data_IF_287621520193
#
_entry.id   IF_287621520193
#
_cell.length_a   1.000
_cell.length_b   1.000
_cell.length_c   1.000
_cell.angle_alpha   90.00
_cell.angle_beta   90.00
_cell.angle_gamma   90.00
#
_symmetry.space_group_name_H-M   'P 1'
#
loop_
_entity.id
_entity.type
_entity.pdbx_description
1 polymer ?
#
# COMPACT_ATOMS: atom_id res chain seq x y z
N UNK A 1 -13.14 34.94 -1.91
CA UNK A 1 -11.22 34.54 -2.33
C UNK A 1 -11.77 34.43 -4.14
N UNK A 2 -10.69 35.14 -4.45
CA UNK A 2 -10.80 35.02 -6.49
C UNK A 2 -10.47 33.45 -7.04
N UNK A 3 -11.12 33.50 -7.58
CA UNK A 3 -11.15 32.07 -8.83
C UNK A 3 -9.41 31.81 -8.99
N UNK A 4 -8.26 32.95 -8.95
CA UNK A 4 -6.86 32.50 -9.13
C UNK A 4 -6.69 32.54 -7.88
N UNK A 5 -6.62 32.22 -6.64
CA UNK A 5 -6.36 31.79 -5.57
C UNK A 5 -6.57 30.36 -5.22
N UNK A 6 -7.84 30.12 -5.72
CA UNK A 6 -8.33 28.30 -5.54
C UNK A 6 -7.34 27.80 -6.46
N UNK A 7 -7.32 27.91 -7.65
CA UNK A 7 -6.31 27.33 -8.50
C UNK A 7 -5.35 27.22 -7.69
N UNK A 8 -4.24 28.12 -7.46
CA UNK A 8 -2.84 28.30 -6.77
C UNK A 8 -3.27 27.36 -6.09
N UNK A 9 -4.27 27.15 -4.46
CA UNK A 9 -4.02 26.34 -3.55
C UNK A 9 -4.57 24.70 -4.03
N UNK A 10 -4.94 24.74 -5.05
CA UNK A 10 -5.09 23.19 -5.30
C UNK A 10 -4.30 22.58 -5.95
N UNK A 11 -3.49 23.40 -7.02
CA UNK A 11 -2.22 22.78 -7.61
C UNK A 11 -1.06 22.45 -6.45
N UNK A 12 -1.15 23.60 -5.68
CA UNK A 12 0.04 23.05 -4.48
C UNK A 12 -0.13 21.60 -3.69
N UNK A 13 -1.58 21.55 -3.39
CA UNK A 13 -2.05 20.41 -2.49
C UNK A 13 -1.73 19.38 -3.28
N UNK A 14 -2.13 19.55 -5.02
CA UNK A 14 -1.92 17.87 -6.10
C UNK A 14 -0.34 17.83 -5.92
N UNK A 15 0.32 18.89 -5.70
CA UNK A 15 2.12 18.91 -5.79
C UNK A 15 2.43 18.22 -4.45
N UNK A 16 1.70 18.37 -3.56
CA UNK A 16 2.38 17.73 -1.99
C UNK A 16 1.75 16.82 -1.87
N UNK A 17 0.43 16.03 -2.89
CA UNK A 17 0.21 15.06 -2.69
C UNK A 17 1.18 13.77 -3.64
N UNK A 18 1.12 14.44 -5.02
CA UNK A 18 2.59 13.74 -6.01
C UNK A 18 3.84 13.26 -4.70
N UNK A 19 4.53 14.10 -4.19
CA UNK A 19 5.71 14.10 -3.35
C UNK A 19 5.43 13.12 -2.57
N UNK A 20 4.39 13.20 -1.80
CA UNK A 20 4.30 11.83 -0.57
C UNK A 20 3.69 10.71 -1.69
N UNK A 21 3.24 10.90 -2.42
CA UNK A 21 3.43 9.51 -3.09
C UNK A 21 4.59 9.05 -3.66
N UNK A 22 5.09 9.32 -4.31
CA UNK A 22 6.36 9.39 -4.85
C UNK A 22 7.44 9.15 -4.04
N UNK A 23 7.73 9.77 -2.31
CA UNK A 23 8.72 9.22 -1.47
C UNK A 23 8.33 8.03 -0.83
N UNK A 24 7.06 7.38 -1.08
CA UNK A 24 6.40 6.25 -0.16
C UNK A 24 6.91 5.00 -1.61
N UNK A 25 6.62 5.42 -2.92
CA UNK A 25 7.46 4.68 -3.47
C UNK A 25 8.46 4.37 -3.87
N UNK A 26 9.23 5.57 -4.16
CA UNK A 26 10.90 5.81 -3.96
C UNK A 26 11.67 4.65 -2.91
N UNK A 27 10.96 4.98 -1.76
CA UNK A 27 11.19 4.25 -0.20
C UNK A 27 11.25 2.58 -0.41
N UNK A 28 10.21 2.25 -0.86
CA UNK A 28 9.37 0.68 -0.99
C UNK A 28 10.36 0.48 -2.08
N UNK A 29 10.64 1.31 -3.39
CA UNK A 29 11.32 0.63 -3.80
C UNK A 29 13.23 -0.02 -3.65
N UNK A 30 13.43 1.08 -2.84
CA UNK A 30 14.57 1.10 -2.21
C UNK A 30 14.67 -0.24 -1.44
N UNK A 31 13.70 -0.46 -0.66
CA UNK A 31 13.66 -1.76 -0.05
C UNK A 31 13.45 -2.97 -0.48
N UNK A 32 12.79 -3.37 -2.10
CA UNK A 32 13.08 -3.94 -2.69
C UNK A 32 13.94 -4.46 -3.30
N UNK A 33 15.28 -2.88 -3.67
CA UNK A 33 16.56 -3.23 -3.63
C UNK A 33 17.44 -3.84 -2.72
N UNK A 34 17.17 -3.57 -2.12
CA UNK A 34 18.24 -3.60 -0.37
C UNK A 34 17.95 -5.04 0.30
N UNK A 35 18.18 -6.01 -0.16
CA UNK A 35 17.89 -7.82 0.44
C UNK A 35 18.05 -7.13 2.20
N UNK A 36 19.54 -6.90 2.35
CA UNK A 36 19.59 -6.28 4.14
C UNK A 36 19.62 -4.72 4.26
N UNK A 37 19.15 -5.01 5.95
CA UNK A 37 18.54 -3.36 6.16
C UNK A 37 19.77 -2.62 6.35
N UNK A 38 20.54 -2.98 6.87
CA UNK A 38 22.00 -1.83 6.99
C UNK A 38 22.15 -1.27 5.67
N UNK A 39 22.13 -1.70 4.80
CA UNK A 39 22.43 -0.92 3.25
C UNK A 39 21.44 -0.05 3.46
N UNK A 40 19.78 -0.89 3.38
CA UNK A 40 18.48 -0.24 3.23
C UNK A 40 18.67 1.55 3.97
N UNK A 41 19.05 1.02 5.44
CA UNK A 41 19.27 2.53 6.17
C UNK A 41 19.77 3.55 5.04
N UNK A 42 21.06 3.55 4.67
CA UNK A 42 22.08 4.08 4.37
C UNK A 42 21.42 4.63 2.49
N UNK A 43 20.65 4.39 1.85
CA UNK A 43 20.65 4.58 0.43
C UNK A 43 18.77 5.35 1.25
N UNK A 44 18.31 4.83 2.34
CA UNK A 44 17.30 5.58 2.63
C UNK A 44 17.35 7.04 3.00
N UNK A 45 18.26 7.28 3.87
CA UNK A 45 18.70 8.80 4.00
C UNK A 45 19.42 9.29 3.24
N UNK A 46 20.03 8.95 2.11
CA UNK A 46 20.36 9.54 0.84
C UNK A 46 19.20 9.83 -0.06
N UNK A 47 18.23 8.85 0.12
CA UNK A 47 16.71 9.18 -1.05
C UNK A 47 16.58 10.24 0.29
N UNK A 48 16.52 10.64 1.09
CA UNK A 48 15.99 11.82 1.82
C UNK A 48 16.28 12.89 1.82
N UNK A 49 17.66 12.82 1.79
CA UNK A 49 18.34 14.06 1.38
C UNK A 49 18.47 14.86 0.48
N UNK A 50 17.74 14.18 -0.76
CA UNK A 50 17.39 14.39 -2.28
C UNK A 50 16.09 15.54 -1.63
N UNK A 51 15.22 14.52 -1.33
CA UNK A 51 13.85 15.26 -1.40
C UNK A 51 14.01 16.60 -0.50
N UNK A 52 14.31 16.40 1.15
CA UNK A 52 15.21 17.72 1.43
C UNK A 52 15.78 18.63 0.73
N UNK A 53 16.94 18.62 -0.09
CA UNK A 53 17.53 19.57 -0.44
C UNK A 53 16.44 20.35 -1.35
N UNK A 54 15.26 20.04 -2.00
CA UNK A 54 14.28 20.23 -2.82
C UNK A 54 12.70 20.97 -2.27
N UNK A 55 12.94 21.06 -0.52
CA UNK A 55 11.90 21.10 -0.24
C UNK A 55 11.78 22.91 0.38
N UNK A 56 12.22 23.91 0.01
CA UNK A 56 12.15 25.03 -0.01
C UNK A 56 11.59 25.39 -1.57
N UNK A 57 11.63 25.12 -2.61
CA UNK A 57 11.41 25.61 -3.14
C UNK A 57 9.62 25.84 -3.96
N UNK A 58 9.37 27.29 -3.79
CA UNK A 58 8.28 27.68 -4.26
C UNK A 58 7.39 27.93 -5.01
N UNK A 59 8.68 27.82 -6.86
CA UNK A 59 8.12 28.41 -7.58
C UNK A 59 7.29 26.83 -8.43
N UNK A 60 6.14 26.90 -8.76
CA UNK A 60 5.50 26.05 -9.19
C UNK A 60 6.08 25.39 -10.16
N UNK A 61 6.20 26.02 -11.54
CA UNK A 61 6.39 25.13 -12.91
C UNK A 61 7.97 24.59 -12.52
N UNK A 62 9.04 25.16 -11.69
CA UNK A 62 10.12 24.03 -10.89
C UNK A 62 9.70 23.07 -10.40
N UNK A 63 8.82 22.96 -9.93
CA UNK A 63 8.27 22.12 -8.81
C UNK A 63 7.71 21.00 -9.34
N UNK A 64 6.55 21.48 -10.18
CA UNK A 64 6.57 20.51 -11.13
C UNK A 64 7.58 19.62 -12.29
N UNK A 65 8.42 20.06 -12.49
CA UNK A 65 9.62 19.62 -13.52
C UNK A 65 10.14 18.90 -12.54
N UNK A 66 10.74 19.21 -11.47
CA UNK A 66 11.28 18.40 -10.42
C UNK A 66 10.24 17.18 -10.33
N UNK A 67 9.27 17.24 -10.08
CA UNK A 67 8.23 15.56 -10.09
C UNK A 67 8.45 14.73 -10.94
N UNK A 68 8.02 15.19 -12.32
CA UNK A 68 8.12 14.97 -13.44
C UNK A 68 9.90 14.21 -13.61
N UNK A 69 10.75 14.72 -13.39
CA UNK A 69 12.16 14.52 -13.86
C UNK A 69 12.33 13.40 -11.86
N UNK A 70 12.04 13.21 -11.06
CA UNK A 70 12.04 12.34 -10.53
C UNK A 70 11.13 10.90 -10.59
N UNK A 71 9.73 11.71 -11.09
CA UNK A 71 8.59 10.31 -11.46
C UNK A 71 9.78 9.44 -12.32
N UNK A 72 10.21 9.73 -13.55
CA UNK A 72 10.86 9.17 -14.62
C UNK A 72 11.86 8.90 -14.26
N UNK A 73 12.53 9.27 -13.22
CA UNK A 73 13.72 8.42 -12.44
C UNK A 73 13.75 7.26 -11.80
N UNK A 74 11.92 7.32 -11.09
CA UNK A 74 11.42 6.23 -10.89
C UNK A 74 11.16 4.70 -11.10
N UNK A 75 10.76 5.52 -12.39
CA UNK A 75 10.00 4.64 -13.01
C UNK A 75 11.04 3.93 -13.96
N UNK A 76 12.54 4.60 -14.12
CA UNK A 76 13.34 3.70 -15.11
C UNK A 76 14.41 2.61 -13.84
N UNK A 77 13.81 3.01 -13.09
CA UNK A 77 14.34 1.61 -11.39
C UNK A 77 13.96 1.25 -10.61
N UNK A 78 12.47 0.89 -11.31
CA UNK A 78 11.53 0.19 -10.75
C UNK A 78 12.63 -1.18 -10.55
N UNK A 79 12.29 -1.83 -9.27
CA UNK A 79 12.27 -2.88 -9.13
C UNK A 79 10.88 -4.26 -10.18
N UNK A 80 11.68 -5.42 -10.76
CA UNK A 80 11.15 -5.74 -11.54
C UNK A 80 9.78 -6.70 -11.47
N UNK A 81 10.00 -7.02 -9.84
CA UNK A 81 9.72 -7.85 -9.36
C UNK A 81 9.56 -7.83 -7.75
N UNK A 82 8.35 -6.73 -7.64
CA UNK A 82 8.60 -5.83 -6.58
C UNK A 82 8.00 -6.79 -4.64
N UNK A 83 8.42 -6.53 -3.78
CA UNK A 83 7.75 -7.14 -2.43
C UNK A 83 6.49 -6.85 -2.40
N UNK A 84 5.52 -7.58 -2.44
CA UNK A 84 4.04 -7.66 -2.65
C UNK A 84 3.59 -8.52 -1.25
N UNK A 85 3.19 -7.22 -0.12
CA UNK A 85 2.49 -8.29 1.20
C UNK A 85 1.81 -9.37 0.52
N UNK A 86 1.74 -11.01 1.16
CA UNK A 86 1.14 -12.65 0.84
C UNK A 86 -0.39 -12.26 0.90
N UNK A 87 -1.36 -11.53 1.14
CA UNK A 87 -2.73 -11.20 1.13
C UNK A 87 -2.95 -10.09 0.25
N UNK A 88 -2.36 -9.09 -0.07
CA UNK A 88 -2.73 -8.22 -0.58
C UNK A 88 -2.91 -8.46 -2.65
N UNK A 89 -3.51 -7.65 -3.33
CA UNK A 89 -3.39 -8.09 -4.10
C UNK A 89 -2.19 -8.55 -5.10
N UNK A 90 -2.04 -9.33 -5.92
CA UNK A 90 -1.09 -9.86 -6.90
C UNK A 90 0.14 -10.67 -5.42
N UNK A 91 -0.25 -10.97 -4.28
CA UNK A 91 0.80 -11.37 -3.26
C UNK A 91 0.34 -12.89 -3.74
N UNK A 92 0.91 -13.86 -2.73
CA UNK A 92 0.90 -15.23 -3.09
C UNK A 92 0.28 -16.16 -1.86
N UNK A 93 -0.59 -15.07 -1.75
CA UNK A 93 -2.00 -15.76 -0.58
C UNK A 93 -3.19 -14.65 -0.81
N UNK A 94 -3.39 -13.97 -1.76
CA UNK A 94 -4.18 -13.42 -2.34
C UNK A 94 -5.57 -14.56 -2.86
N UNK A 95 -6.82 -13.89 -2.01
CA UNK A 95 -7.91 -14.61 -2.55
C UNK A 95 -7.89 -16.65 -1.85
N UNK A 96 -6.72 -16.57 -1.43
CA UNK A 96 -6.47 -17.95 -0.93
C UNK A 96 -7.78 -18.49 0.03
N UNK A 97 -8.90 -18.01 0.60
CA UNK A 97 -9.82 -17.75 1.27
C UNK A 97 -10.91 -16.77 1.17
N UNK A 98 -11.74 -16.85 0.05
CA UNK A 98 -12.43 -15.57 -0.45
C UNK A 98 -13.79 -15.76 0.62
N UNK A 99 -14.14 -14.59 1.14
CA UNK A 99 -15.62 -15.21 1.80
C UNK A 99 -16.61 -15.61 0.63
N UNK A 100 -17.62 -16.40 1.61
CA UNK A 100 -18.54 -17.07 0.61
C UNK A 100 -19.21 -16.42 0.29
N UNK A 101 -19.62 -16.13 -1.62
CA UNK A 101 -20.82 -15.11 -1.61
C UNK A 101 -21.97 -15.32 -1.00
N UNK A 102 -22.76 -13.99 -0.44
CA UNK A 102 -23.86 -13.76 0.31
C UNK A 102 -24.79 -14.94 -0.28
N UNK A 103 -25.56 -15.39 -0.15
CA UNK A 103 -27.07 -16.74 -0.35
C UNK A 103 -26.30 -17.79 -0.67
N UNK A 104 -25.49 -18.27 -0.69
CA UNK A 104 -25.39 -20.05 -0.12
C UNK A 104 -25.52 -20.29 1.04
N UNK A 105 -26.31 -19.62 2.04
CA UNK A 105 -26.54 -20.28 3.19
C UNK A 105 -27.73 -21.44 2.94
N UNK A 106 -28.24 -21.64 2.35
CA UNK A 106 -29.09 -22.54 1.88
C UNK A 106 -28.90 -23.90 1.51
N UNK A 107 -27.83 -23.92 0.87
CA UNK A 107 -26.98 -25.33 -0.44
C UNK A 107 -25.87 -26.09 1.60
N UNK A 108 -25.05 -25.30 2.05
CA UNK A 108 -24.24 -25.99 3.12
C UNK A 108 -25.47 -26.47 4.19
N UNK A 109 -26.56 -26.33 4.26
CA UNK A 109 -27.74 -27.03 5.30
C UNK A 109 -27.71 -28.63 4.81
N UNK A 110 -28.08 -28.26 3.26
CA UNK A 110 -28.37 -29.68 2.57
C UNK A 110 -27.26 -30.88 2.70
N UNK A 111 -26.11 -30.21 2.63
CA UNK A 111 -24.85 -31.34 2.57
C UNK A 111 -24.91 -31.24 4.39
N UNK A 112 -25.33 -31.12 5.31
CA UNK A 112 -25.35 -30.92 6.95
C UNK A 112 -26.32 -31.83 7.32
N UNK A 113 -27.53 -32.00 6.74
CA UNK A 113 -28.68 -32.50 6.77
C UNK A 113 -28.40 -34.49 6.77
N UNK A 114 -27.29 -34.61 6.86
CA UNK A 114 -27.04 -36.12 7.62
C UNK A 114 -26.67 -35.85 8.79
N UNK A 115 -27.08 -35.20 9.93
CA UNK A 115 -26.75 -36.09 11.49
C UNK A 115 -25.71 -36.03 11.72
N UNK A 116 -25.14 -35.04 11.62
CA UNK A 116 -23.44 -35.04 12.13
C UNK A 116 -22.81 -33.40 12.51
N UNK A 117 -22.54 -33.31 13.56
CA UNK A 117 -22.16 -31.77 13.39
C UNK A 117 -22.99 -30.41 14.33
N UNK A 118 -23.78 -30.71 14.99
CA UNK A 118 -24.69 -30.20 16.21
C UNK A 118 -23.56 -30.48 17.28
N UNK A 119 -22.45 -30.71 17.68
CA UNK A 119 -21.66 -31.17 18.67
C UNK A 119 -20.31 -30.11 18.66
N UNK A 120 -20.06 -29.43 17.54
CA UNK A 120 -18.23 -28.52 17.74
C UNK A 120 -18.70 -27.56 17.98
N UNK A 121 -20.31 -26.52 17.81
CA UNK A 121 -20.08 -25.16 17.97
C UNK A 121 -20.24 -24.80 19.12
N UNK A 122 -20.79 -25.87 20.16
CA UNK A 122 -20.86 -25.49 21.74
C UNK A 122 -19.62 -25.90 22.43
N UNK A 123 -18.81 -26.67 21.69
CA UNK A 123 -17.31 -26.66 22.02
C UNK A 123 -16.69 -25.62 22.18
N UNK A 124 -16.15 -25.25 20.82
CA UNK A 124 -15.60 -23.86 20.70
C UNK A 124 -15.67 -22.81 21.23
N UNK A 125 -17.32 -22.58 21.64
CA UNK A 125 -17.60 -21.36 22.38
C UNK A 125 -17.10 -21.56 23.95
N UNK A 126 -17.21 -23.07 24.56
CA UNK A 126 -16.80 -23.22 25.57
C UNK A 126 -15.22 -22.64 25.93
N UNK A 127 -14.19 -23.10 25.30
CA UNK A 127 -12.87 -22.92 25.18
C UNK A 127 -12.19 -21.96 25.24
N UNK A 128 -13.35 -20.70 24.44
CA UNK A 128 -13.04 -19.27 24.22
C UNK A 128 -13.00 -18.66 25.39
N UNK A 129 -13.80 -18.90 26.57
CA UNK A 129 -13.65 -18.51 28.07
C UNK A 129 -13.10 -18.65 28.87
N UNK A 130 -11.99 -19.23 28.95
CA UNK A 130 -10.88 -20.38 29.51
C UNK A 130 -9.48 -19.62 29.07
N UNK A 131 -9.30 -19.13 28.41
CA UNK A 131 -8.04 -18.37 27.82
C UNK A 131 -8.76 -16.75 27.58
#
# INVERSE_FOLDING_TARGET
>A
MSSSTLGYLARRAAQKERVRILYRRALKNTLDWAVHRHLFYHDADELRAKFDANKHVEDLDTIDRLINEAEASYEKWQHPDPYIVPWAPGGSKFTRNPVPPQGLSHVLEFISGQGVILKIHLLVRRLRKIF
#
